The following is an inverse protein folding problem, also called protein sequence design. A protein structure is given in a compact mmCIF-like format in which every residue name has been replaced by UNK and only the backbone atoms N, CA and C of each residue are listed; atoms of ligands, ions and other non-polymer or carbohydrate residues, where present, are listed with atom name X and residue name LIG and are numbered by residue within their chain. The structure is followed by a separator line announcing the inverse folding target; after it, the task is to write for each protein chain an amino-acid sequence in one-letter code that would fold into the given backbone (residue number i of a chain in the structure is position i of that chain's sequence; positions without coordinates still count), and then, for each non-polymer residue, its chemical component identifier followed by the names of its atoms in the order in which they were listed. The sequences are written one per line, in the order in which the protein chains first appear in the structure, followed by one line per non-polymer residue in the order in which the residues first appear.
data_IF_820961105641
#
_entry.id   IF_820961105641
#
_cell.length_a   1.000
_cell.length_b   1.000
_cell.length_c   1.000
_cell.angle_alpha   90.00
_cell.angle_beta   90.00
_cell.angle_gamma   90.00
#
_symmetry.space_group_name_H-M   'P 1'
#
loop_
_entity.id
_entity.type
_entity.pdbx_description
1 polymer ?
#
# COMPACT_ATOMS: atom_id res chain seq x y z
N UNK A 1 26.89 -42.03 -57.53
CA UNK A 1 26.36 -40.27 -57.65
C UNK A 1 24.74 -40.50 -57.13
N UNK A 2 23.76 -41.13 -57.43
CA UNK A 2 22.12 -40.97 -57.67
C UNK A 2 21.93 -41.49 -55.95
N UNK A 3 22.38 -42.44 -55.20
CA UNK A 3 21.88 -42.75 -54.09
C UNK A 3 22.10 -41.22 -52.98
N UNK A 4 23.05 -40.62 -53.44
CA UNK A 4 23.26 -39.43 -52.15
C UNK A 4 22.77 -37.94 -52.60
N UNK A 5 21.54 -38.17 -53.57
CA UNK A 5 20.54 -37.02 -53.46
C UNK A 5 19.30 -37.20 -52.82
N UNK A 6 19.00 -38.20 -52.40
CA UNK A 6 18.04 -38.64 -51.33
C UNK A 6 18.06 -38.46 -49.94
N UNK A 7 19.08 -38.97 -49.93
CA UNK A 7 19.59 -38.65 -48.40
C UNK A 7 19.96 -36.96 -48.19
N UNK A 8 20.82 -36.57 -49.39
CA UNK A 8 21.26 -35.01 -48.80
C UNK A 8 19.32 -34.54 -48.41
N UNK A 9 18.65 -34.49 -49.39
CA UNK A 9 17.24 -34.40 -49.37
C UNK A 9 16.23 -34.27 -48.11
N UNK A 10 16.44 -35.37 -47.53
CA UNK A 10 16.12 -36.10 -46.33
C UNK A 10 16.63 -35.73 -44.98
N UNK A 11 17.91 -34.98 -45.31
CA UNK A 11 18.76 -34.39 -44.22
C UNK A 11 18.38 -32.58 -44.48
N UNK A 12 18.19 -32.45 -45.44
CA UNK A 12 17.41 -31.02 -45.45
C UNK A 12 16.19 -30.80 -45.02
N UNK A 13 15.44 -31.68 -45.31
CA UNK A 13 14.00 -31.24 -45.00
C UNK A 13 13.80 -31.85 -43.46
N UNK A 14 14.77 -32.33 -43.28
CA UNK A 14 14.55 -33.07 -41.19
C UNK A 14 15.02 -31.55 -40.89
N UNK A 15 16.12 -31.10 -41.40
CA UNK A 15 16.87 -30.05 -40.47
C UNK A 15 15.78 -28.93 -40.65
N UNK A 16 15.17 -28.26 -41.87
CA UNK A 16 13.98 -27.22 -41.93
C UNK A 16 13.14 -27.54 -41.50
N UNK A 17 12.49 -29.01 -41.54
CA UNK A 17 11.19 -29.00 -40.00
C UNK A 17 11.73 -28.71 -38.99
N UNK A 18 12.69 -29.92 -38.32
CA UNK A 18 13.02 -29.37 -37.04
C UNK A 18 13.62 -27.88 -36.51
N UNK A 19 13.69 -27.17 -37.49
CA UNK A 19 14.11 -25.78 -36.88
C UNK A 19 12.47 -25.05 -36.92
N UNK A 20 11.78 -25.11 -37.86
CA UNK A 20 10.34 -25.04 -37.86
C UNK A 20 9.95 -25.09 -36.54
N UNK A 21 9.83 -26.35 -36.14
CA UNK A 21 8.93 -26.45 -35.12
C UNK A 21 9.85 -26.35 -34.13
N UNK A 22 11.26 -26.24 -33.97
CA UNK A 22 11.89 -26.02 -32.78
C UNK A 22 11.74 -24.19 -32.33
N UNK A 23 11.21 -23.29 -33.70
CA UNK A 23 11.59 -22.68 -33.43
C UNK A 23 9.81 -21.84 -33.17
N UNK A 24 8.30 -22.61 -32.94
CA UNK A 24 7.25 -22.46 -33.45
C UNK A 24 7.16 -22.42 -31.62
N UNK A 25 7.87 -23.62 -31.01
CA UNK A 25 7.85 -23.97 -29.55
C UNK A 25 8.80 -23.64 -28.95
N UNK A 26 9.74 -22.69 -29.50
CA UNK A 26 10.67 -21.60 -28.81
C UNK A 26 9.83 -20.53 -28.76
N UNK A 27 9.45 -19.96 -29.46
CA UNK A 27 8.20 -18.68 -29.47
C UNK A 27 6.80 -19.45 -28.44
N UNK A 28 6.37 -20.50 -28.16
CA UNK A 28 5.53 -20.47 -26.97
C UNK A 28 5.55 -20.69 -25.94
N UNK A 29 6.81 -20.92 -26.06
CA UNK A 29 7.61 -20.96 -24.62
C UNK A 29 8.08 -19.47 -23.75
N UNK A 30 8.37 -19.48 -25.02
CA UNK A 30 9.44 -17.82 -24.45
C UNK A 30 8.08 -16.54 -24.73
N UNK A 31 6.73 -16.65 -24.53
CA UNK A 31 5.52 -15.83 -24.63
C UNK A 31 5.37 -16.21 -23.08
N UNK A 32 5.37 -17.45 -22.95
CA UNK A 32 5.04 -18.20 -21.76
C UNK A 32 6.02 -17.40 -20.56
N UNK A 33 7.28 -17.71 -20.51
CA UNK A 33 8.11 -17.41 -19.55
C UNK A 33 8.15 -16.05 -19.20
N UNK A 34 8.11 -14.84 -20.57
CA UNK A 34 8.15 -13.49 -20.45
C UNK A 34 7.15 -13.53 -19.50
N UNK A 35 5.21 -13.89 -19.77
CA UNK A 35 4.72 -13.42 -18.64
C UNK A 35 4.56 -13.67 -17.21
N UNK A 36 4.89 -14.88 -16.88
CA UNK A 36 5.52 -15.54 -15.80
C UNK A 36 5.95 -14.51 -14.78
N UNK A 37 7.75 -14.52 -15.66
CA UNK A 37 8.47 -13.10 -15.37
C UNK A 37 8.12 -11.98 -15.06
N UNK A 38 7.07 -11.39 -15.89
CA UNK A 38 6.28 -9.91 -15.88
C UNK A 38 5.53 -10.30 -14.19
N UNK A 39 4.66 -11.15 -14.40
CA UNK A 39 3.97 -11.29 -12.91
C UNK A 39 4.82 -11.37 -11.80
N UNK A 40 5.92 -12.22 -11.61
CA UNK A 40 6.69 -12.19 -10.04
C UNK A 40 7.57 -10.79 -10.18
N UNK A 41 7.63 -10.32 -11.09
CA UNK A 41 8.34 -9.00 -10.82
C UNK A 41 7.34 -7.89 -10.55
N UNK A 42 6.03 -7.47 -10.70
CA UNK A 42 4.78 -7.31 -10.43
C UNK A 42 4.75 -7.55 -9.06
N UNK A 43 4.38 -8.87 -8.48
CA UNK A 43 4.23 -9.20 -7.03
C UNK A 43 5.65 -8.94 -6.34
N UNK A 44 6.91 -9.13 -6.66
CA UNK A 44 7.95 -8.45 -6.11
C UNK A 44 7.85 -6.80 -5.49
N UNK A 45 7.57 -6.17 -6.49
CA UNK A 45 6.92 -4.65 -6.48
C UNK A 45 5.78 -4.29 -5.41
N UNK A 46 4.92 -4.82 -5.72
CA UNK A 46 3.71 -4.97 -4.27
C UNK A 46 4.04 -5.42 -3.14
N UNK A 47 4.80 -6.16 -3.05
CA UNK A 47 5.76 -6.46 -1.93
C UNK A 47 6.36 -5.22 -1.31
N UNK A 48 7.32 -4.70 -2.10
CA UNK A 48 7.98 -3.65 -1.49
C UNK A 48 7.44 -2.57 -1.28
N UNK A 49 6.22 -1.99 -1.81
CA UNK A 49 5.07 -0.87 -1.74
C UNK A 49 4.13 -1.14 -0.80
N UNK A 50 4.01 -2.54 -0.44
CA UNK A 50 3.37 -2.96 0.80
C UNK A 50 4.16 -2.66 1.82
N UNK A 51 5.49 -3.08 2.02
CA UNK A 51 6.51 -3.29 3.16
C UNK A 51 6.32 -1.98 3.47
N UNK A 52 6.75 -0.57 2.87
CA UNK A 52 6.80 0.86 2.79
C UNK A 52 5.65 1.10 3.41
N UNK A 53 4.78 1.11 2.97
CA UNK A 53 3.14 1.37 3.28
C UNK A 53 3.08 1.21 4.60
N UNK A 54 3.02 -0.07 5.19
CA UNK A 54 2.83 -1.00 6.62
C UNK A 54 3.19 -0.21 6.90
N UNK A 55 4.58 -0.04 6.75
CA UNK A 55 5.97 0.11 7.99
C UNK A 55 5.81 1.95 8.80
N UNK A 56 5.18 2.85 7.56
CA UNK A 56 4.85 3.95 7.76
C UNK A 56 3.60 4.00 8.77
N UNK A 57 2.50 3.37 7.94
CA UNK A 57 1.47 3.33 8.73
C UNK A 57 1.02 2.79 9.99
N UNK A 58 2.26 1.61 10.78
CA UNK A 58 2.43 1.35 12.03
C UNK A 58 3.04 2.25 12.71
N UNK A 59 4.15 2.75 12.51
CA UNK A 59 5.18 3.76 13.00
C UNK A 59 4.30 5.19 13.19
N UNK A 60 3.19 5.34 12.42
CA UNK A 60 2.47 6.74 12.54
C UNK A 60 1.72 6.16 13.51
N UNK A 61 1.22 5.10 13.98
CA UNK A 61 -0.01 4.65 14.47
C UNK A 61 0.95 4.98 16.03
N UNK A 62 1.76 4.05 16.14
CA UNK A 62 2.21 3.97 17.62
C UNK A 62 3.09 5.59 17.92
N UNK A 63 3.64 6.11 17.58
CA UNK A 63 4.09 7.26 17.76
C UNK A 63 2.70 8.14 18.20
N UNK A 64 1.53 7.98 17.67
CA UNK A 64 0.50 8.75 18.19
C UNK A 64 0.16 8.38 19.42
N UNK A 65 0.13 6.91 19.15
CA UNK A 65 -0.50 6.19 20.82
C UNK A 65 0.50 6.62 21.80
N UNK A 66 1.70 5.96 21.82
CA UNK A 66 2.62 7.15 22.50
C UNK A 66 2.75 8.41 23.57
N UNK A 67 2.36 9.33 22.31
CA UNK A 67 1.85 10.58 22.75
C UNK A 67 0.55 10.90 23.47
N UNK A 68 -0.17 10.06 22.74
CA UNK A 68 -1.84 10.05 23.43
C UNK A 68 -2.13 9.70 25.01
N UNK A 69 -1.07 8.53 24.79
CA UNK A 69 -0.93 7.96 26.52
C UNK A 69 -0.20 8.67 27.89
N UNK A 70 0.66 9.41 26.75
CA UNK A 70 1.73 10.45 28.19
C UNK A 70 0.47 11.71 28.17
N UNK A 71 0.17 12.37 27.37
CA UNK A 71 -0.96 13.20 26.97
C UNK A 71 -2.17 13.09 28.49
N UNK A 72 -2.98 11.70 28.12
CA UNK A 72 -3.94 11.53 28.91
C UNK A 72 -3.53 10.66 30.46
N UNK A 73 -2.56 10.46 30.72
CA UNK A 73 -1.92 9.94 32.06
C UNK A 73 -2.11 11.34 33.30
N UNK A 74 -2.06 12.46 32.88
CA UNK A 74 -2.54 14.06 33.21
C UNK A 74 -1.20 13.68 34.26
N UNK A 75 -0.20 13.34 34.56
CA UNK A 75 1.12 13.69 35.45
C UNK A 75 2.08 14.06 34.58
N UNK A 76 2.33 15.19 34.45
CA UNK A 76 3.29 16.15 33.88
C UNK A 76 3.57 15.77 32.32
N UNK A 77 2.29 16.44 32.01
CA UNK A 77 1.73 16.31 30.64
C UNK A 77 2.58 17.37 29.45
N UNK A 78 3.70 17.98 30.31
CA UNK A 78 4.88 18.36 29.71
C UNK A 78 6.52 18.26 30.20
N UNK A 79 6.11 17.26 30.50
CA UNK A 79 7.61 16.37 31.13
C UNK A 79 8.62 16.28 29.97
N UNK A 80 9.52 16.26 29.53
CA UNK A 80 10.74 16.12 28.83
C UNK A 80 10.53 14.79 28.39
N UNK A 81 9.70 13.78 28.75
CA UNK A 81 9.16 12.77 27.88
C UNK A 81 8.04 12.89 26.96
N UNK A 82 7.32 13.80 27.51
CA UNK A 82 6.20 14.42 26.53
C UNK A 82 6.45 15.23 25.36
N UNK A 83 7.39 16.20 25.34
CA UNK A 83 8.38 16.52 24.32
C UNK A 83 8.87 15.79 23.61
N UNK A 84 9.86 14.89 23.56
CA UNK A 84 10.67 13.90 23.24
C UNK A 84 8.77 13.24 22.05
N UNK A 85 8.33 12.65 22.80
CA UNK A 85 6.74 12.00 21.92
C UNK A 85 6.60 12.69 20.71
N UNK A 86 6.28 14.14 21.17
CA UNK A 86 6.09 15.27 20.64
C UNK A 86 7.03 15.29 19.37
N UNK A 87 8.24 15.73 19.73
CA UNK A 87 9.08 15.52 18.64
C UNK A 87 9.01 14.77 17.16
N UNK A 88 8.68 13.41 17.73
CA UNK A 88 8.63 12.06 17.73
C UNK A 88 7.52 11.94 16.69
N UNK A 89 6.19 12.34 16.81
CA UNK A 89 5.49 12.64 16.50
C UNK A 89 5.23 13.30 15.54
N UNK A 90 5.26 14.30 14.95
CA UNK A 90 5.52 15.38 13.96
C UNK A 90 7.07 14.74 13.29
N UNK A 91 7.87 14.37 13.24
CA UNK A 91 8.80 13.81 12.58
C UNK A 91 7.87 12.67 11.76
N UNK A 92 7.60 11.92 12.60
CA UNK A 92 6.74 10.80 11.17
C UNK A 92 5.36 11.07 10.72
N UNK A 93 5.03 12.26 10.94
CA UNK A 93 3.72 12.71 10.46
C UNK A 93 4.25 13.78 9.30
N UNK A 94 6.13 14.32 9.28
CA UNK A 94 6.38 14.77 8.07
C UNK A 94 6.94 13.81 7.44
N UNK A 95 7.74 13.04 7.72
CA UNK A 95 7.69 11.17 7.06
C UNK A 95 6.09 11.19 5.54
N UNK A 96 5.56 11.08 6.53
CA UNK A 96 4.05 10.77 6.01
C UNK A 96 3.51 12.30 4.67
N UNK A 97 3.72 12.92 5.25
CA UNK A 97 3.34 14.19 4.11
C UNK A 97 4.27 13.88 3.10
N UNK A 98 5.61 14.03 3.50
CA UNK A 98 6.58 13.78 1.78
C UNK A 98 6.51 12.46 1.31
N UNK A 99 5.63 11.45 1.69
CA UNK A 99 5.35 10.22 0.88
C UNK A 99 4.40 10.36 0.42
N UNK A 100 3.46 10.90 1.15
CA UNK A 100 1.77 10.19 0.89
C UNK A 100 1.25 10.34 -1.16
N UNK A 101 1.67 11.50 -1.42
CA UNK A 101 1.11 11.51 -2.92
C UNK A 101 2.15 9.66 -3.59
N UNK A 102 3.04 9.92 -3.44
CA UNK A 102 3.77 8.55 -4.08
C UNK A 102 3.18 7.43 -3.63
N UNK A 103 2.91 7.52 -2.26
CA UNK A 103 2.62 6.22 -1.60
C UNK A 103 0.59 5.39 -2.23
N UNK A 104 0.11 6.98 -2.37
CA UNK A 104 -1.12 6.80 -3.28
C UNK A 104 -1.13 6.49 -4.95
N UNK A 105 -0.40 6.62 -5.53
CA UNK A 105 0.09 6.38 -6.57
C UNK A 105 0.56 4.90 -6.63
N UNK A 106 1.40 4.86 -5.74
CA UNK A 106 1.90 3.02 -6.29
C UNK A 106 0.76 2.10 -5.13
N UNK A 107 -0.19 2.62 -4.41
CA UNK A 107 -1.02 1.85 -4.22
C UNK A 107 -2.42 1.66 -4.78
N UNK A 108 -2.79 2.78 -5.56
CA UNK A 108 -3.61 2.76 -6.91
C UNK A 108 -3.04 1.40 -8.01
N UNK A 109 -1.67 1.52 -8.21
CA UNK A 109 -0.78 0.85 -9.27
C UNK A 109 -1.04 -0.16 -9.39
N UNK A 110 -0.59 -0.63 -7.71
CA UNK A 110 -0.77 -2.26 -7.86
C UNK A 110 -1.59 -2.70 -6.83
N UNK A 111 -2.84 -2.42 -5.72
CA UNK A 111 -3.48 -2.32 -5.60
C UNK A 111 -4.99 -2.44 -5.62
N UNK A 112 -4.79 -0.89 -7.14
CA UNK A 112 -6.54 -0.58 -7.23
C UNK A 112 -6.51 0.53 -6.57
N UNK A 113 -7.94 0.94 -7.12
CA UNK A 113 -8.72 2.68 -6.23
C UNK A 113 -9.23 1.93 -5.28
N UNK A 114 -10.11 1.22 -4.89
CA UNK A 114 -10.76 0.86 -3.56
C UNK A 114 -9.37 0.58 -2.28
N UNK A 115 -8.40 0.37 -2.84
CA UNK A 115 -6.92 0.60 -1.72
C UNK A 115 -6.57 1.69 -1.84
N UNK A 116 -6.45 2.54 -2.16
CA UNK A 116 -5.99 4.21 -2.67
C UNK A 116 -6.93 4.82 -1.63
N UNK A 117 -8.49 4.92 -2.32
CA UNK A 117 -9.27 5.63 -1.30
C UNK A 117 -9.52 5.22 0.04
N UNK A 118 -9.54 4.24 0.22
CA UNK A 118 -9.54 3.35 1.81
C UNK A 118 -8.47 4.11 2.73
N UNK A 119 -6.96 4.01 1.68
CA UNK A 119 -5.83 4.71 2.46
C UNK A 119 -6.08 6.44 2.84
N UNK A 120 -6.58 7.05 1.53
CA UNK A 120 -6.82 8.14 1.58
C UNK A 120 -7.82 9.24 2.57
N UNK A 121 -9.27 8.78 2.26
CA UNK A 121 -10.36 8.96 2.73
C UNK A 121 -11.21 8.00 4.23
N UNK A 122 -10.39 6.74 4.73
CA UNK A 122 -10.80 6.27 5.98
C UNK A 122 -9.44 6.50 6.71
N UNK A 123 -8.26 5.66 6.30
CA UNK A 123 -7.58 6.00 7.58
C UNK A 123 -6.77 7.42 7.39
N UNK A 124 -6.63 7.99 6.81
CA UNK A 124 -6.08 9.62 6.64
C UNK A 124 -6.89 10.08 7.18
N UNK A 125 -7.62 9.90 7.01
CA UNK A 125 -9.43 11.10 7.63
C UNK A 125 -9.04 10.84 9.21
N UNK A 126 -8.49 9.33 9.53
CA UNK A 126 -8.65 9.20 10.90
C UNK A 126 -7.52 9.37 11.87
N UNK A 127 -6.24 9.50 11.26
CA UNK A 127 -4.89 10.11 11.45
C UNK A 127 -5.33 11.23 11.67
N UNK A 128 -5.98 12.31 10.84
CA UNK A 128 -5.81 13.58 10.91
C UNK A 128 -7.19 14.24 12.15
N UNK A 129 -8.15 13.37 12.24
CA UNK A 129 -9.19 13.72 13.29
C UNK A 129 -8.27 13.60 14.70
N UNK A 130 -7.85 12.28 14.90
CA UNK A 130 -6.59 11.85 16.02
C UNK A 130 -5.86 12.81 16.32
N UNK A 131 -4.81 12.85 15.21
CA UNK A 131 -3.42 13.89 15.29
C UNK A 131 -4.07 15.45 15.86
N UNK A 132 -5.34 15.68 14.98
CA UNK A 132 -5.62 17.25 15.83
C UNK A 132 -6.47 17.13 16.78
N UNK A 133 -7.01 15.87 17.34
CA UNK A 133 -7.25 15.63 19.19
C UNK A 133 -6.06 15.37 19.81
N UNK A 134 -4.97 14.96 19.32
CA UNK A 134 -3.94 15.21 20.36
C UNK A 134 -3.19 16.32 20.66
N UNK A 135 -3.10 17.19 19.33
CA UNK A 135 -2.54 18.21 19.39
C UNK A 135 -3.07 19.44 20.58
N UNK A 136 -3.92 19.28 20.30
CA UNK A 136 -5.43 19.85 21.17
C UNK A 136 -5.01 19.71 22.55
N UNK A 137 -4.70 17.91 22.81
CA UNK A 137 -4.59 17.63 24.20
C UNK A 137 -3.08 18.38 24.67
N UNK A 138 -2.22 18.32 23.81
CA UNK A 138 -0.87 19.12 24.24
C UNK A 138 -1.04 20.06 24.18
N UNK A 139 -1.62 21.61 23.66
CA UNK A 139 -1.96 22.74 23.93
C UNK A 139 -2.35 23.08 24.74
N UNK A 140 -3.85 22.21 25.34
CA UNK A 140 -4.28 22.73 26.82
C UNK A 140 -3.28 22.03 28.15
N UNK A 141 -2.74 20.99 27.87
CA UNK A 141 -1.45 20.55 28.75
C UNK A 141 -0.57 21.68 29.43
N UNK A 142 0.05 23.11 28.52
CA UNK A 142 0.02 24.31 28.76
C UNK A 142 -0.80 25.48 29.28
N UNK A 143 -2.22 24.95 29.58
CA UNK A 143 -3.40 25.97 29.80
C UNK A 143 -4.15 25.02 31.20
N UNK A 144 -3.59 25.18 32.26
CA UNK A 144 -4.08 24.50 32.68
C UNK A 144 -5.29 24.17 33.49
N UNK A 145 -6.33 23.25 33.07
CA UNK A 145 -7.83 22.76 32.83
C UNK A 145 -7.88 21.64 32.45
N UNK A 146 -8.38 20.89 33.38
CA UNK A 146 -8.28 19.45 32.95
C UNK A 146 -9.91 19.37 32.44
N UNK A 147 -10.02 18.11 31.46
CA UNK A 147 -11.21 17.40 31.43
C UNK A 147 -11.26 16.27 30.47
N UNK A 148 -11.54 14.89 31.64
CA UNK A 148 -11.42 13.31 31.14
C UNK A 148 -12.35 12.63 29.99
N UNK A 149 -13.20 13.63 29.36
CA UNK A 149 -14.26 13.14 28.56
C UNK A 149 -13.79 13.10 26.97
N UNK A 150 -12.91 13.55 26.80
CA UNK A 150 -12.38 13.54 25.44
C UNK A 150 -11.42 12.43 25.28
N UNK A 151 -11.12 11.75 26.61
CA UNK A 151 -10.26 10.88 26.35
C UNK A 151 -10.63 9.42 26.03
N UNK A 152 -11.75 9.15 26.61
CA UNK A 152 -12.43 7.56 26.12
C UNK A 152 -13.05 8.08 24.71
N UNK A 153 -13.19 8.65 24.08
CA UNK A 153 -13.81 8.91 22.87
C UNK A 153 -12.30 8.40 21.40
N UNK A 154 -10.92 9.57 22.13
CA UNK A 154 -9.80 8.80 21.13
C UNK A 154 -9.57 7.18 21.61
N UNK A 155 -9.61 6.57 22.46
CA UNK A 155 -9.31 5.74 23.17
C UNK A 155 -10.21 4.59 21.95
N UNK A 156 -11.39 4.94 21.66
CA UNK A 156 -12.44 4.35 20.76
C UNK A 156 -11.79 4.44 19.29
N UNK A 157 -11.70 5.50 18.72
CA UNK A 157 -10.77 5.91 17.95
C UNK A 157 -9.49 5.49 17.45
N UNK A 158 -8.56 5.05 18.40
CA UNK A 158 -6.91 4.67 18.26
C UNK A 158 -7.07 3.16 18.39
N UNK A 159 -8.40 2.73 18.50
CA UNK A 159 -8.47 1.05 18.58
C UNK A 159 -9.21 0.87 17.42
N UNK A 160 -9.92 1.39 16.55
CA UNK A 160 -10.86 1.31 15.37
C UNK A 160 -9.90 1.59 14.41
N UNK A 161 -9.07 3.00 14.74
CA UNK A 161 -7.74 2.71 13.38
C UNK A 161 -6.67 2.08 13.63
N UNK A 162 -6.49 1.58 14.26
CA UNK A 162 -4.98 0.15 14.65
C UNK A 162 -6.21 -0.94 13.98
N UNK A 163 -7.25 -1.33 13.74
CA UNK A 163 -8.18 -2.48 13.25
C UNK A 163 -8.40 -2.17 11.92
N UNK A 164 -8.91 -1.00 11.49
CA UNK A 164 -8.67 -0.99 10.64
C UNK A 164 -7.54 -0.87 9.25
N UNK A 165 -6.04 -0.47 9.66
CA UNK A 165 -4.69 -0.64 9.60
C UNK A 165 -4.55 -2.35 8.85
N UNK A 166 -5.24 -2.89 10.11
CA UNK A 166 -4.71 -4.13 10.09
C UNK A 166 -5.77 -4.91 9.20
N UNK A 167 -6.75 -4.59 8.80
CA UNK A 167 -7.78 -5.32 7.98
C UNK A 167 -7.37 -4.86 6.26
N UNK A 168 -6.65 -3.87 6.62
CA UNK A 168 -6.14 -3.04 5.38
C UNK A 168 -4.66 -3.94 5.14
N UNK A 169 -3.93 -3.68 5.48
CA UNK A 169 -2.99 -4.88 5.21
C UNK A 169 -3.23 -6.02 4.66
N UNK A 170 -4.15 -6.31 5.70
CA UNK A 170 -4.27 -7.83 5.48
C UNK A 170 -4.67 -8.67 4.02
N UNK A 171 -5.81 -7.44 3.47
CA UNK A 171 -6.07 -7.21 1.97
C UNK A 171 -5.24 -7.02 1.20
N UNK A 172 -3.83 -6.05 1.20
CA UNK A 172 -3.08 -6.29 0.59
C UNK A 172 -2.01 -7.35 0.62
N UNK A 173 -2.11 -8.04 1.33
CA UNK A 173 -1.79 -9.61 1.41
C UNK A 173 -2.17 -10.66 1.22
N UNK A 174 -3.39 -10.30 0.96
CA UNK A 174 -4.41 -11.54 0.07
C UNK A 174 -3.93 -11.08 -1.06
N UNK A 175 -3.96 -10.13 -1.89
CA UNK A 175 -3.58 -9.45 -3.09
C UNK A 175 -2.87 -9.88 -3.64
N UNK A 176 -1.61 -9.63 -2.90
CA UNK A 176 -0.43 -10.59 -3.24
C UNK A 176 -0.30 -12.35 -3.57
N UNK A 177 -0.72 -12.94 -2.64
CA UNK A 177 -0.90 -14.07 -2.61
C UNK A 177 -1.85 -14.67 -3.36
N UNK A 178 -2.66 -14.26 -4.09
CA UNK A 178 -3.68 -14.32 -5.02
C UNK A 178 -3.42 -14.20 -6.59
N UNK A 179 -2.10 -13.17 -6.63
CA UNK A 179 -1.45 -12.71 -7.95
C UNK A 179 -2.45 -11.78 -8.11
N UNK A 180 -3.40 -10.99 -7.59
CA UNK A 180 -4.42 -10.06 -7.72
C UNK A 180 -3.52 -8.42 -7.66
N UNK A 181 -2.54 -8.63 -8.26
CA UNK A 181 -1.39 -7.22 -8.00
C UNK A 181 -1.17 -6.86 -9.30
N UNK A 182 -0.62 -5.57 -9.43
CA UNK A 182 -0.01 -4.77 -10.62
C UNK A 182 -0.88 -4.37 -11.92
N UNK A 183 -0.84 -4.18 -13.29
CA UNK A 183 -1.57 -4.10 -13.85
C UNK A 183 -1.81 -5.04 -14.92
N UNK A 184 -1.69 -6.56 -14.72
CA UNK A 184 -1.95 -7.63 -14.94
C UNK A 184 -3.96 -8.03 -14.34
N UNK A 185 -3.62 -7.36 -13.10
CA UNK A 185 -5.31 -7.45 -12.34
C UNK A 185 -6.47 -6.96 -12.98
N UNK A 186 -7.19 -7.23 -13.20
CA UNK A 186 -8.42 -6.92 -14.18
C UNK A 186 -8.80 -5.52 -13.35
N UNK A 187 -9.32 -5.24 -11.78
CA UNK A 187 -9.40 -4.65 -11.10
C UNK A 187 -8.92 -2.97 -11.36
N UNK A 188 -7.77 -3.50 -11.00
CA UNK A 188 -6.55 -2.03 -10.75
C UNK A 188 -6.70 -1.63 -12.49
N UNK A 189 -7.05 -2.42 -13.42
CA UNK A 189 -7.58 -1.40 -15.02
C UNK A 189 -8.65 -0.54 -15.22
N UNK A 190 -9.19 -0.30 -14.23
CA UNK A 190 -10.81 0.47 -14.26
C UNK A 190 -10.65 1.83 -14.22
N UNK A 191 -10.21 2.79 -14.65
CA UNK A 191 -10.13 4.16 -14.72
C UNK A 191 -10.74 4.98 -13.21
N UNK A 192 -10.35 5.82 -12.65
CA UNK A 192 -11.22 6.38 -11.88
C UNK A 192 -12.61 6.28 -12.25
N UNK A 193 -13.74 6.05 -11.70
CA UNK A 193 -15.10 6.52 -11.88
C UNK A 193 -14.89 8.16 -11.93
N UNK A 194 -15.06 9.00 -12.86
CA UNK A 194 -15.18 9.98 -13.39
C UNK A 194 -16.45 10.53 -11.75
N UNK A 195 -16.18 10.76 -10.54
CA UNK A 195 -17.45 11.08 -9.87
C UNK A 195 -18.05 12.32 -10.56
N UNK A 196 -19.16 12.34 -11.41
CA UNK A 196 -19.96 12.79 -12.10
C UNK A 196 -20.94 13.42 -11.13
N UNK A 197 -20.35 14.86 -10.11
CA UNK A 197 -20.64 15.57 -9.37
C UNK A 197 -22.26 16.21 -9.20
N UNK A 198 -22.99 15.34 -8.73
CA UNK A 198 -24.70 15.57 -8.40
C UNK A 198 -24.72 16.22 -7.05
N UNK A 199 -23.87 16.94 -6.66
CA UNK A 199 -23.91 17.66 -5.53
C UNK A 199 -25.14 18.72 -5.68
N UNK A 200 -26.47 18.47 -5.70
CA UNK A 200 -27.53 19.84 -5.80
C UNK A 200 -27.56 19.92 -4.50
N UNK A 201 -27.47 21.35 -4.21
CA UNK A 201 -27.28 22.54 -2.82
C UNK A 201 -29.38 21.99 -2.96
N UNK A 202 -29.38 21.35 -1.34
CA UNK A 202 -31.20 21.88 -0.87
C UNK A 202 -30.21 21.99 0.59
#
# INVERSE_FOLDING_TARGET
MKELIPLAVGFLLTTVLGGLLGSFFQQRTWAHQHRVQTQDRERERAVLVFEEVSRLLDKRLYRLRLLYWSLAAGTDARSEQSETRMGDYRQVLFEWNDSINRNLALIQQYFGIAARERLDYRIGAAFVELGQAVEVMWRRADSATGTTSRERINDALLTALGAQIYAYNLDMIRAIQSGAVGWSAEENRRPPRRDDGNHQPT
#
